data_IF_662725846451
#
_entry.id   IF_662725846451
#
_cell.length_a   1.000
_cell.length_b   1.000
_cell.length_c   1.000
_cell.angle_alpha   90.00
_cell.angle_beta   90.00
_cell.angle_gamma   90.00
#
_symmetry.space_group_name_H-M   'P 1'
#
loop_
_entity.id
_entity.type
_entity.pdbx_description
1 polymer ?
#
# COMPACT_ATOMS: atom_id res chain seq x y z
N UNK A 1 4.36 1.20 -15.22
CA UNK A 1 4.51 1.66 -13.95
C UNK A 1 5.12 3.13 -13.74
N UNK A 2 4.94 4.05 -12.94
CA UNK A 2 5.46 5.22 -12.90
C UNK A 2 5.52 5.33 -11.71
N UNK A 3 7.17 5.49 -10.91
CA UNK A 3 6.90 5.83 -9.96
C UNK A 3 7.08 7.63 -9.83
N UNK A 4 6.14 7.89 -8.79
CA UNK A 4 6.40 9.30 -8.78
C UNK A 4 7.33 9.88 -7.16
N UNK A 5 8.47 10.39 -7.85
CA UNK A 5 9.48 10.68 -6.74
C UNK A 5 9.51 12.34 -6.18
N UNK A 6 9.56 12.80 -5.26
CA UNK A 6 9.36 14.56 -4.66
C UNK A 6 10.74 14.30 -3.84
N UNK A 7 11.04 15.67 -4.11
CA UNK A 7 11.91 16.27 -3.20
C UNK A 7 13.21 15.87 -3.79
N UNK A 8 13.88 15.42 -4.55
CA UNK A 8 15.07 14.62 -4.77
C UNK A 8 15.95 16.19 -5.29
N UNK A 9 16.91 16.27 -4.47
CA UNK A 9 17.92 16.95 -5.40
C UNK A 9 18.47 16.72 -7.29
N UNK A 10 18.82 17.17 -8.00
CA UNK A 10 19.47 16.96 -8.97
C UNK A 10 20.84 15.51 -8.74
N UNK A 11 21.64 15.91 -8.24
CA UNK A 11 22.70 14.83 -7.59
C UNK A 11 21.93 13.25 -7.31
N UNK A 12 20.91 13.51 -6.35
CA UNK A 12 19.77 12.64 -6.32
C UNK A 12 19.27 11.58 -7.39
N UNK A 13 18.28 12.36 -8.28
CA UNK A 13 17.95 11.92 -9.64
C UNK A 13 19.03 11.44 -10.08
N UNK A 14 20.05 11.98 -10.01
CA UNK A 14 20.96 11.19 -11.16
C UNK A 14 21.56 9.79 -10.46
N UNK A 15 21.55 10.11 -8.95
CA UNK A 15 21.96 8.60 -8.62
C UNK A 15 20.71 7.71 -8.85
N UNK A 16 19.62 7.71 -8.51
CA UNK A 16 18.26 7.56 -8.40
C UNK A 16 17.99 6.87 -10.21
N UNK A 17 18.79 7.47 -11.19
CA UNK A 17 18.33 7.02 -12.57
C UNK A 17 19.12 5.88 -12.94
N UNK A 18 20.64 5.57 -12.17
CA UNK A 18 21.72 4.61 -12.44
C UNK A 18 20.79 3.34 -11.54
N UNK A 19 20.06 3.65 -11.15
CA UNK A 19 19.82 2.15 -10.23
C UNK A 19 19.06 1.29 -11.16
N UNK A 20 18.85 0.20 -11.28
CA UNK A 20 18.57 -0.55 -11.69
C UNK A 20 17.25 -1.20 -11.54
N UNK A 21 16.39 -1.08 -13.22
CA UNK A 21 15.12 -1.38 -13.35
C UNK A 21 14.98 -2.55 -14.04
N UNK A 22 14.10 -3.47 -13.14
CA UNK A 22 13.86 -5.17 -13.49
C UNK A 22 12.71 -5.24 -13.97
N UNK A 23 12.02 -4.20 -14.73
CA UNK A 23 10.50 -4.31 -15.01
C UNK A 23 10.44 -3.69 -16.38
N UNK A 24 9.93 -4.94 -17.29
CA UNK A 24 9.89 -3.99 -18.93
C UNK A 24 9.13 -2.82 -19.59
N UNK A 25 8.87 -1.63 -18.42
CA UNK A 25 7.45 -1.24 -18.76
C UNK A 25 7.58 -0.26 -17.27
N UNK A 26 8.85 0.04 -17.04
CA UNK A 26 9.07 0.89 -15.36
C UNK A 26 9.28 2.51 -15.88
N UNK A 27 8.79 3.67 -15.17
CA UNK A 27 9.41 5.02 -15.32
C UNK A 27 9.43 5.59 -14.10
N UNK A 28 9.91 6.54 -13.97
CA UNK A 28 10.23 7.17 -12.61
C UNK A 28 10.16 8.77 -12.78
N UNK A 29 9.41 9.38 -12.17
CA UNK A 29 8.83 11.21 -12.70
C UNK A 29 9.21 12.10 -10.90
N UNK A 30 9.84 12.92 -11.89
CA UNK A 30 10.35 13.28 -10.44
C UNK A 30 9.84 14.59 -10.35
N UNK A 31 9.55 15.05 -9.43
CA UNK A 31 8.38 16.18 -8.63
C UNK A 31 9.31 16.88 -7.57
N UNK A 32 9.18 18.63 -7.31
CA UNK A 32 9.17 19.16 -6.56
C UNK A 32 8.88 18.58 -4.97
N UNK A 33 9.81 19.31 -4.13
CA UNK A 33 8.88 18.54 -2.76
C UNK A 33 7.83 19.34 -2.38
N UNK A 34 6.60 18.58 -1.93
CA UNK A 34 5.76 19.17 -1.49
C UNK A 34 5.96 19.43 -0.09
N UNK A 35 6.87 19.07 0.71
CA UNK A 35 7.17 19.14 2.54
C UNK A 35 8.74 19.96 2.44
N UNK A 36 8.92 20.83 3.11
CA UNK A 36 7.67 21.78 3.81
C UNK A 36 6.74 22.47 3.27
N UNK A 37 6.01 22.84 3.26
CA UNK A 37 4.22 23.16 2.84
C UNK A 37 4.94 23.40 1.61
N UNK A 38 3.33 23.59 0.92
CA UNK A 38 3.49 23.62 -0.27
C UNK A 38 3.40 24.96 -1.18
N UNK A 39 2.77 25.99 -0.12
CA UNK A 39 2.54 27.47 0.00
C UNK A 39 3.72 27.83 0.41
N UNK A 40 4.18 29.36 -0.31
CA UNK A 40 5.55 30.37 0.36
C UNK A 40 5.33 30.02 1.77
N UNK A 41 6.25 30.55 2.53
CA UNK A 41 6.48 31.33 3.40
C UNK A 41 5.23 30.49 4.66
N UNK A 42 5.39 29.08 4.54
CA UNK A 42 4.62 28.61 5.91
C UNK A 42 5.56 27.36 6.03
N UNK A 43 5.89 27.24 7.12
CA UNK A 43 6.70 26.19 7.66
C UNK A 43 6.10 24.78 8.21
N UNK A 44 4.90 24.47 7.79
CA UNK A 44 4.97 22.50 8.29
C UNK A 44 5.56 21.97 7.43
N UNK A 45 5.90 20.77 8.42
CA UNK A 45 6.59 19.60 7.75
C UNK A 45 5.56 18.27 7.82
N UNK A 46 4.78 17.97 6.55
CA UNK A 46 3.72 16.98 6.36
C UNK A 46 4.23 16.17 5.52
N UNK A 47 5.37 15.58 5.08
CA UNK A 47 5.55 14.49 4.23
C UNK A 47 4.23 14.20 2.86
N UNK A 48 2.99 13.67 3.84
CA UNK A 48 1.44 13.34 3.13
C UNK A 48 1.56 14.16 1.98
N UNK A 49 1.99 15.50 2.17
CA UNK A 49 1.63 16.60 1.06
C UNK A 49 2.14 15.73 -0.40
N UNK A 50 3.48 15.25 -0.12
CA UNK A 50 4.14 14.65 -1.44
C UNK A 50 3.02 14.12 -2.81
N UNK A 51 2.18 13.39 -1.77
CA UNK A 51 1.01 12.55 -2.78
C UNK A 51 0.14 13.09 -3.68
N UNK A 52 -0.71 14.03 -2.75
CA UNK A 52 -1.77 14.73 -3.83
C UNK A 52 -1.03 15.73 -4.39
N UNK A 53 -0.05 16.55 -4.15
CA UNK A 53 0.87 17.55 -5.12
C UNK A 53 1.64 16.68 -5.91
N UNK A 54 2.14 15.82 -5.48
CA UNK A 54 3.39 14.67 -6.51
C UNK A 54 2.05 14.14 -7.83
N UNK A 55 0.59 13.84 -7.66
CA UNK A 55 -0.34 13.20 -8.60
C UNK A 55 -0.78 14.30 -9.17
N UNK A 56 -0.87 15.76 -8.78
CA UNK A 56 -1.24 16.93 -9.66
C UNK A 56 -0.18 17.64 -10.42
N UNK A 57 1.25 17.31 -10.28
CA UNK A 57 2.23 17.67 -10.76
C UNK A 57 2.40 16.62 -12.24
N UNK A 58 2.22 15.30 -11.71
CA UNK A 58 2.38 14.22 -12.72
C UNK A 58 1.00 14.40 -13.90
N UNK A 59 -0.34 14.56 -13.43
CA UNK A 59 -0.91 14.69 -14.31
C UNK A 59 -0.88 15.71 -15.45
N UNK A 60 -0.45 17.43 -14.54
CA UNK A 60 -0.18 18.58 -15.19
C UNK A 60 0.81 18.23 -16.43
N UNK A 61 2.09 17.49 -16.22
CA UNK A 61 3.38 18.10 -16.90
C UNK A 61 4.00 16.35 -17.81
N UNK A 62 3.63 15.11 -17.03
CA UNK A 62 3.70 13.91 -17.60
C UNK A 62 3.32 13.52 -18.71
N UNK A 63 4.23 13.69 -19.96
CA UNK A 63 4.09 13.04 -21.04
C UNK A 63 4.50 11.62 -21.69
N UNK A 64 3.81 11.48 -22.88
CA UNK A 64 3.83 9.85 -23.38
C UNK A 64 5.68 9.69 -23.17
N UNK A 65 6.23 8.63 -23.12
CA UNK A 65 5.82 7.53 -22.77
C UNK A 65 5.61 7.40 -21.14
N UNK A 66 5.97 8.10 -20.19
CA UNK A 66 5.96 8.33 -18.91
C UNK A 66 3.84 8.77 -17.91
N UNK A 67 3.40 9.36 -18.49
CA UNK A 67 2.21 9.59 -18.47
C UNK A 67 1.17 8.70 -18.64
N UNK A 68 -0.64 8.83 -18.13
CA UNK A 68 -1.24 8.28 -18.53
C UNK A 68 -2.17 9.03 -19.84
N UNK A 69 -2.20 7.61 -20.80
CA UNK A 69 -2.75 7.82 -22.41
C UNK A 69 -4.16 8.35 -22.12
N UNK A 70 -4.71 9.36 -22.65
CA UNK A 70 -6.04 9.36 -22.81
C UNK A 70 -6.65 9.62 -21.71
N UNK A 71 -7.89 8.77 -21.73
CA UNK A 71 -8.72 8.28 -20.52
C UNK A 71 -8.65 7.25 -19.85
N UNK A 72 -7.30 6.52 -19.86
CA UNK A 72 -6.93 5.37 -19.24
C UNK A 72 -7.41 5.20 -18.01
N UNK A 73 -7.99 4.25 -17.10
CA UNK A 73 -7.82 4.05 -16.08
C UNK A 73 -6.35 3.75 -15.33
N UNK A 74 -6.05 4.10 -14.43
CA UNK A 74 -4.87 4.30 -13.36
C UNK A 74 -5.32 3.28 -12.09
N UNK A 75 -3.93 2.73 -11.87
CA UNK A 75 -4.51 2.46 -10.31
C UNK A 75 -3.24 3.07 -8.98
N UNK A 76 -2.98 4.06 -8.60
CA UNK A 76 -3.02 4.54 -7.41
C UNK A 76 -2.53 3.93 -6.14
N UNK A 77 -1.28 3.48 -6.14
CA UNK A 77 -0.36 2.49 -4.53
C UNK A 77 0.41 2.45 -3.92
N UNK A 78 0.22 2.57 -2.80
CA UNK A 78 1.29 2.98 -1.96
C UNK A 78 2.79 2.36 -2.66
N UNK A 79 4.32 2.42 -2.63
CA UNK A 79 5.23 1.40 -2.70
C UNK A 79 5.36 0.55 -2.12
N UNK A 80 4.91 0.34 -0.99
CA UNK A 80 4.76 -0.63 0.13
C UNK A 80 3.85 -1.99 -0.24
N UNK A 81 3.53 -2.02 -1.69
CA UNK A 81 2.42 -3.28 -1.81
C UNK A 81 3.29 -4.66 -3.09
N UNK A 82 2.97 -5.55 -2.66
CA UNK A 82 3.72 -6.79 -3.41
C UNK A 82 2.24 -7.14 -4.53
N UNK A 83 2.18 -7.32 -5.38
CA UNK A 83 1.23 -7.71 -6.80
C UNK A 83 1.30 -9.32 -6.61
N UNK A 84 0.25 -10.06 -6.40
CA UNK A 84 0.44 -12.01 -7.18
C UNK A 84 -0.07 -12.03 -7.63
N UNK A 85 -1.04 -10.64 -8.50
CA UNK A 85 -1.77 -11.08 -9.66
C UNK A 85 -1.83 -9.87 -9.93
N UNK A 86 -1.75 -9.39 -11.84
CA UNK A 86 -1.94 -8.54 -12.83
C UNK A 86 -3.07 -7.92 -12.16
N UNK A 87 -3.12 -6.43 -11.75
CA UNK A 87 -4.50 -5.81 -11.76
C UNK A 87 -5.10 -5.20 -12.64
N UNK A 88 -6.34 -5.71 -13.04
CA UNK A 88 -6.93 -5.50 -14.20
C UNK A 88 -8.96 -4.88 -13.84
N UNK A 89 -8.82 -4.21 -14.28
CA UNK A 89 -10.41 -3.68 -14.68
C UNK A 89 -11.31 -3.32 -16.07
N UNK A 90 -11.88 -3.39 -16.26
CA UNK A 90 -13.34 -3.27 -17.04
C UNK A 90 -13.18 -4.44 -18.21
N UNK A 91 -12.80 -5.90 -17.34
CA UNK A 91 -12.62 -6.84 -18.28
C UNK A 91 -14.52 -7.75 -18.14
N UNK A 92 -15.62 -7.38 -17.41
CA UNK A 92 -17.04 -8.06 -17.66
C UNK A 92 -16.85 -8.70 -15.93
N UNK A 93 -15.40 -9.51 -15.47
CA UNK A 93 -15.37 -9.90 -14.29
C UNK A 93 -16.19 -9.65 -13.07
N UNK A 94 -17.18 -10.82 -12.94
CA UNK A 94 -18.45 -10.59 -11.64
C UNK A 94 -17.25 -10.42 -10.19
N UNK A 95 -17.43 -9.23 -9.44
CA UNK A 95 -16.57 -9.51 -8.12
C UNK A 95 -17.47 -9.07 -6.93
N UNK A 96 -18.86 -9.31 -6.94
CA UNK A 96 -19.92 -8.85 -6.35
C UNK A 96 -19.48 -9.81 -4.49
N UNK A 97 -18.52 -11.14 -4.81
CA UNK A 97 -18.17 -11.76 -3.70
C UNK A 97 -17.38 -11.28 -2.82
N UNK A 98 -16.30 -9.92 -3.32
CA UNK A 98 -15.52 -9.35 -2.39
C UNK A 98 -16.00 -7.96 -2.16
N UNK A 99 -16.99 -7.41 -2.80
CA UNK A 99 -17.57 -6.55 -2.68
C UNK A 99 -17.85 -5.96 -1.26
N UNK A 100 -17.66 -4.41 -0.91
CA UNK A 100 -17.97 -4.26 0.82
C UNK A 100 -19.08 -3.37 1.03
N UNK A 101 -20.03 -3.42 0.86
CA UNK A 101 -21.33 -2.57 0.98
C UNK A 101 -22.56 -2.82 1.74
N UNK A 102 -23.40 -1.64 1.76
CA UNK A 102 -24.86 -1.84 2.32
C UNK A 102 -26.14 -2.38 1.00
N UNK A 103 -25.69 -1.96 -0.19
CA UNK A 103 -26.38 -2.52 -1.43
C UNK A 103 -26.82 -3.56 -1.83
N UNK A 104 -28.36 -4.11 -2.12
CA UNK A 104 -28.57 -5.02 -2.39
C UNK A 104 -28.01 -5.29 -3.96
N UNK A 105 -26.89 -5.48 -4.49
CA UNK A 105 -26.24 -6.02 -5.84
C UNK A 105 -26.43 -7.25 -6.19
N UNK A 106 -27.15 -7.48 -7.40
CA UNK A 106 -27.33 -8.86 -7.73
C UNK A 106 -25.92 -9.63 -8.28
N UNK A 107 -25.46 -8.12 -8.89
CA UNK A 107 -24.09 -8.60 -9.64
C UNK A 107 -22.99 -7.36 -9.93
N UNK A 108 -21.79 -7.17 -9.30
CA UNK A 108 -21.20 -6.32 -9.28
C UNK A 108 -19.80 -6.51 -10.32
N UNK A 109 -19.53 -5.77 -11.35
CA UNK A 109 -18.40 -5.96 -12.26
C UNK A 109 -17.47 -5.03 -11.94
N UNK A 110 -16.59 -5.64 -12.31
CA UNK A 110 -14.78 -4.79 -12.41
C UNK A 110 -14.93 -3.57 -13.34
N UNK A 111 -15.66 -2.81 -13.43
CA UNK A 111 -16.35 -1.39 -14.19
C UNK A 111 -15.50 -0.60 -13.89
N UNK A 112 -15.04 0.50 -14.86
CA UNK A 112 -14.09 1.15 -14.30
C UNK A 112 -14.18 2.47 -15.25
N UNK A 113 -15.32 3.88 -14.83
CA UNK A 113 -15.73 4.92 -15.72
C UNK A 113 -15.91 5.75 -15.03
N UNK A 114 -15.75 7.20 -15.74
CA UNK A 114 -15.99 8.45 -15.27
C UNK A 114 -17.08 8.32 -13.97
N UNK A 115 -17.21 8.79 -12.92
CA UNK A 115 -18.08 9.07 -11.84
C UNK A 115 -18.13 7.16 -11.24
N UNK A 116 -17.25 6.07 -12.11
CA UNK A 116 -17.73 4.76 -10.73
C UNK A 116 -15.89 4.37 -10.65
N UNK A 117 -15.29 4.71 -9.22
CA UNK A 117 -14.20 3.97 -9.30
C UNK A 117 -14.05 2.37 -8.44
N UNK A 118 -12.82 1.57 -8.17
CA UNK A 118 -12.87 0.82 -7.67
C UNK A 118 -11.48 1.31 -6.36
N UNK A 119 -11.60 0.42 -4.93
CA UNK A 119 -11.12 0.15 -4.24
C UNK A 119 -10.75 -0.33 -3.19
N UNK A 120 -9.69 -0.60 -2.72
CA UNK A 120 -9.66 -1.79 -1.58
C UNK A 120 -10.12 -1.32 -0.19
N UNK A 121 -10.82 -2.00 0.76
CA UNK A 121 -11.67 -1.38 2.27
C UNK A 121 -10.75 -1.48 3.21
N UNK A 122 -10.62 -0.22 3.19
CA UNK A 122 -9.68 0.37 4.39
C UNK A 122 -10.29 1.11 5.86
N UNK A 123 -11.66 0.60 5.98
CA UNK A 123 -12.52 0.71 7.35
C UNK A 123 -11.71 0.70 8.51
N UNK A 124 -10.82 0.03 8.78
CA UNK A 124 -10.28 -0.33 9.83
C UNK A 124 -9.12 1.23 10.26
N UNK A 125 -9.18 1.56 9.55
CA UNK A 125 -8.47 2.65 9.36
C UNK A 125 -9.00 4.37 9.48
N UNK A 126 -10.03 3.86 8.39
CA UNK A 126 -10.53 5.67 7.91
C UNK A 126 -12.17 5.13 8.59
N UNK A 127 -12.61 3.72 8.69
CA UNK A 127 -14.13 4.25 9.49
C UNK A 127 -14.87 5.30 8.30
N UNK A 128 -15.55 6.24 8.81
CA UNK A 128 -16.41 6.96 8.20
C UNK A 128 -15.54 8.50 8.23
N UNK A 129 -14.31 8.07 8.66
CA UNK A 129 -13.50 9.29 8.58
C UNK A 129 -14.63 10.97 8.71
N UNK A 130 -14.28 11.67 7.71
CA UNK A 130 -15.04 13.37 8.03
C UNK A 130 -16.46 13.43 7.73
N UNK A 131 -16.91 11.79 7.03
CA UNK A 131 -18.32 11.87 6.74
C UNK A 131 -19.20 11.74 8.30
N UNK A 132 -18.75 11.48 9.28
CA UNK A 132 -19.30 11.11 10.35
C UNK A 132 -20.18 12.45 10.52
N UNK A 133 -21.31 12.32 11.40
CA UNK A 133 -22.61 12.82 11.66
C UNK A 133 -21.56 13.57 13.07
N UNK A 134 -20.62 13.47 13.61
CA UNK A 134 -19.75 14.10 14.92
C UNK A 134 -18.90 15.00 14.12
N UNK A 135 -18.44 14.84 12.64
CA UNK A 135 -17.54 15.60 12.31
C UNK A 135 -17.90 16.52 10.97
N UNK A 136 -19.60 16.57 10.88
CA UNK A 136 -20.09 17.71 10.07
C UNK A 136 -19.42 19.06 10.29
N UNK A 137 -18.91 19.80 11.72
CA UNK A 137 -18.53 21.04 11.41
C UNK A 137 -17.19 21.16 10.65
N UNK A 138 -16.22 20.07 10.76
CA UNK A 138 -15.18 19.88 9.92
C UNK A 138 -15.56 19.79 8.52
N UNK A 139 -16.05 18.75 8.25
CA UNK A 139 -16.66 18.65 6.85
C UNK A 139 -17.58 19.39 5.90
N UNK A 140 -18.18 20.10 6.67
CA UNK A 140 -18.55 21.98 6.32
C UNK A 140 -17.47 22.86 5.91
N UNK A 141 -15.98 22.84 6.85
CA UNK A 141 -15.19 23.84 6.78
C UNK A 141 -14.20 23.36 5.64
N UNK A 142 -14.36 22.00 4.79
CA UNK A 142 -13.21 21.89 4.49
C UNK A 142 -13.91 21.90 2.76
N UNK A 143 -15.20 21.01 2.63
CA UNK A 143 -16.01 21.26 1.68
C UNK A 143 -16.37 22.74 1.00
N UNK A 144 -16.85 23.41 2.28
CA UNK A 144 -17.36 24.80 2.08
C UNK A 144 -19.27 24.87 1.12
N UNK A 145 -18.81 25.24 0.27
CA UNK A 145 -20.02 24.87 -0.96
C UNK A 145 -20.14 24.01 -1.80
N UNK A 146 -19.19 22.93 -1.68
CA UNK A 146 -18.93 22.08 -2.44
C UNK A 146 -19.94 20.56 -2.31
N UNK A 147 -20.52 19.94 -3.04
CA UNK A 147 -21.32 19.20 -3.12
C UNK A 147 -20.90 17.87 -1.86
N UNK A 148 -19.44 17.72 -1.47
CA UNK A 148 -19.05 16.72 -0.53
C UNK A 148 -19.94 17.24 0.88
N UNK A 149 -20.52 18.49 1.32
CA UNK A 149 -21.08 18.76 2.57
C UNK A 149 -22.49 18.20 2.70
N UNK A 150 -22.83 17.92 1.72
CA UNK A 150 -24.39 17.28 1.59
C UNK A 150 -24.26 15.78 1.70
N UNK A 151 -22.97 14.95 1.72
CA UNK A 151 -23.01 13.50 1.87
C UNK A 151 -23.41 13.60 3.12
N UNK A 152 -24.12 12.07 3.37
CA UNK A 152 -24.35 11.64 4.62
C UNK A 152 -23.39 10.64 4.96
N UNK A 153 -23.38 10.54 6.36
CA UNK A 153 -22.26 9.50 7.28
C UNK A 153 -23.16 8.07 6.03
N UNK A 154 -24.38 7.43 6.08
CA UNK A 154 -24.04 6.31 5.39
C UNK A 154 -23.77 6.10 3.93
N UNK A 155 -24.03 7.18 2.96
CA UNK A 155 -23.67 7.50 1.75
C UNK A 155 -21.42 7.71 1.85
N UNK A 156 -21.26 8.12 2.72
CA UNK A 156 -19.75 8.54 2.81
C UNK A 156 -19.31 7.14 3.24
N UNK A 157 -19.92 5.98 4.16
CA UNK A 157 -18.96 4.81 4.51
C UNK A 157 -19.62 4.20 2.91
N UNK A 158 -20.30 4.18 2.44
CA UNK A 158 -20.86 2.85 0.99
C UNK A 158 -19.49 3.55 0.22
N UNK A 159 -19.33 4.81 -0.62
CA UNK A 159 -18.58 4.66 -1.25
C UNK A 159 -17.31 5.97 -1.32
N UNK A 160 -16.93 5.95 0.14
CA UNK A 160 -15.55 7.34 -0.14
C UNK A 160 -14.85 7.34 0.97
N UNK A 161 -15.49 7.31 2.44
CA UNK A 161 -14.62 7.29 3.48
C UNK A 161 -13.81 6.03 3.88
N UNK A 162 -14.35 4.38 3.87
CA UNK A 162 -13.45 3.64 3.66
C UNK A 162 -12.35 3.46 2.46
N UNK A 163 -12.64 3.74 1.40
CA UNK A 163 -12.01 3.65 -0.13
C UNK A 163 -10.36 3.74 0.35
N UNK A 164 -9.45 3.04 0.07
CA UNK A 164 -8.02 2.82 0.39
C UNK A 164 -7.40 2.29 -1.03
N UNK A 165 -5.94 2.35 -0.70
CA UNK A 165 -5.26 1.90 -1.82
C UNK A 165 -5.48 0.58 -2.13
N UNK A 166 -5.04 0.07 -3.31
CA UNK A 166 -5.29 0.84 -4.62
C UNK A 166 -6.38 1.21 -4.78
N UNK A 167 -6.45 2.59 -5.50
CA UNK A 167 -7.34 3.45 -6.24
C UNK A 167 -7.09 3.18 -7.42
N UNK A 168 -8.77 2.82 -8.24
CA UNK A 168 -8.53 2.52 -9.51
C UNK A 168 -9.64 3.47 -10.09
N UNK A 169 -9.61 4.22 -10.43
CA UNK A 169 -10.20 5.37 -11.56
C UNK A 169 -9.61 5.54 -12.67
N UNK A 170 -10.39 6.71 -13.41
CA UNK A 170 -10.08 7.00 -14.78
C UNK A 170 -9.24 8.12 -14.76
N UNK A 171 -7.99 8.32 -15.78
CA UNK A 171 -7.64 9.88 -15.89
C UNK A 171 -8.24 11.04 -15.50
N UNK A 172 -9.31 11.27 -16.43
CA UNK A 172 -10.57 12.38 -15.82
C UNK A 172 -11.15 12.03 -14.55
N UNK A 173 -11.65 11.39 -13.99
CA UNK A 173 -11.97 11.40 -12.58
C UNK A 173 -10.93 11.89 -11.62
N UNK A 174 -9.44 11.20 -11.75
CA UNK A 174 -8.05 12.01 -11.25
C UNK A 174 -7.82 13.17 -11.65
N UNK A 175 -8.34 13.73 -12.58
CA UNK A 175 -7.84 15.00 -13.41
C UNK A 175 -8.83 16.02 -12.34
N UNK A 176 -10.45 15.50 -12.31
CA UNK A 176 -11.21 16.16 -11.91
C UNK A 176 -11.21 16.89 -10.42
N UNK A 177 -10.32 15.90 -9.63
CA UNK A 177 -10.91 15.89 -8.15
C UNK A 177 -8.99 16.52 -7.56
N UNK A 178 -8.13 16.13 -8.59
CA UNK A 178 -6.66 16.68 -7.77
C UNK A 178 -6.57 17.66 -7.46
N UNK A 179 -7.11 19.28 -7.61
CA UNK A 179 -7.05 20.14 -7.23
C UNK A 179 -7.96 20.42 -5.60
N UNK A 180 -8.98 19.53 -5.40
CA UNK A 180 -9.76 19.29 -4.56
C UNK A 180 -8.96 18.55 -3.22
N UNK A 181 -8.14 17.73 -3.78
CA UNK A 181 -7.73 16.45 -2.96
C UNK A 181 -6.46 17.31 -2.39
N UNK A 182 -5.60 18.44 -3.43
CA UNK A 182 -4.31 19.28 -2.77
C UNK A 182 -5.31 20.28 -1.63
N UNK A 183 -6.11 21.01 -2.27
CA UNK A 183 -6.47 22.08 -0.67
C UNK A 183 -6.99 21.54 0.25
N UNK A 184 -7.73 20.44 0.47
CA UNK A 184 -8.42 19.84 1.31
C UNK A 184 -7.51 19.34 2.35
N UNK A 185 -6.28 18.40 1.65
CA UNK A 185 -5.10 18.62 2.49
C UNK A 185 -4.62 19.57 3.29
N UNK A 186 -4.64 21.04 2.77
CA UNK A 186 -4.04 21.42 3.29
C UNK A 186 -4.83 22.22 4.54
N UNK A 187 -6.25 22.15 4.25
CA UNK A 187 -7.12 22.52 5.10
C UNK A 187 -7.37 21.98 5.97
N UNK A 188 -7.17 20.20 5.73
CA UNK A 188 -7.40 19.75 6.94
C UNK A 188 -6.26 19.30 7.70
N UNK A 189 -5.01 19.46 7.23
CA UNK A 189 -3.78 19.62 7.99
C UNK A 189 -3.89 21.03 8.93
N UNK A 190 -4.04 22.20 8.45
CA UNK A 190 -4.67 23.33 9.44
C UNK A 190 -5.67 22.88 10.27
N UNK A 191 -6.62 21.77 10.32
CA UNK A 191 -7.37 21.43 11.41
C UNK A 191 -6.71 20.44 12.70
N UNK A 192 -6.13 19.58 11.66
CA UNK A 192 -5.44 18.57 12.53
C UNK A 192 -4.07 18.53 12.46
N UNK A 193 -3.48 19.15 13.00
CA UNK A 193 -1.40 19.12 12.78
C UNK A 193 -0.67 18.30 13.50
N UNK A 194 -1.81 17.16 14.32
CA UNK A 194 -0.85 15.84 14.85
C UNK A 194 -1.30 14.78 13.94
N UNK A 195 -2.22 15.45 13.69
CA UNK A 195 -3.01 14.16 12.58
C UNK A 195 -1.61 13.68 11.68
N UNK A 196 -1.94 12.29 11.20
CA UNK A 196 -0.57 12.00 9.95
C UNK A 196 -1.85 11.41 8.78
N UNK A 197 -2.67 10.90 9.19
CA UNK A 197 -3.66 10.69 7.70
C UNK A 197 -4.63 11.51 6.86
N UNK A 198 -4.40 12.80 7.48
CA UNK A 198 -4.96 13.88 6.84
C UNK A 198 -5.55 14.03 5.56
N UNK A 199 -4.58 13.08 5.04
CA UNK A 199 -4.31 13.78 3.27
C UNK A 199 -5.25 12.45 3.15
N UNK A 200 -5.66 11.12 3.57
CA UNK A 200 -6.74 10.06 2.95
C UNK A 200 -7.81 10.58 3.30
N UNK A 201 -7.95 11.27 4.48
CA UNK A 201 -9.49 12.11 4.68
C UNK A 201 -9.89 12.96 3.25
N UNK A 202 -8.95 13.48 3.01
CA UNK A 202 -8.61 14.68 2.26
C UNK A 202 -9.15 13.98 0.62
N UNK A 203 -8.76 13.34 0.63
CA UNK A 203 -8.86 12.45 -0.80
C UNK A 203 -10.50 11.76 -0.68
N UNK A 204 -11.03 10.87 0.14
CA UNK A 204 -12.27 10.95 0.19
C UNK A 204 -13.21 12.05 -0.19
N UNK A 205 -13.09 13.27 0.66
CA UNK A 205 -14.03 14.38 0.53
C UNK A 205 -13.89 14.85 -0.94
N UNK A 206 -12.66 14.92 -1.68
CA UNK A 206 -12.31 15.07 -2.82
C UNK A 206 -13.08 14.25 -3.89
N UNK A 207 -13.00 12.74 -3.50
CA UNK A 207 -14.09 12.21 -4.09
C UNK A 207 -15.09 12.31 -4.20
N UNK A 208 -15.88 12.48 -2.91
CA UNK A 208 -17.28 12.75 -3.30
C UNK A 208 -17.50 14.23 -3.11
N UNK A 209 -16.56 15.30 -3.44
CA UNK A 209 -17.04 16.62 -4.17
C UNK A 209 -17.22 16.30 -5.53
N UNK A 210 -16.69 15.10 -6.46
CA UNK A 210 -16.99 15.42 -7.69
C UNK A 210 -17.83 14.09 -7.98
N UNK A 211 -18.62 13.17 -7.10
CA UNK A 211 -19.11 12.36 -6.95
C UNK A 211 -18.71 11.26 -7.87
N UNK A 212 -17.34 10.83 -7.43
CA UNK A 212 -16.46 9.61 -8.30
C UNK A 212 -16.85 8.47 -7.10
N UNK A 213 -17.72 7.69 -7.49
CA UNK A 213 -17.67 6.75 -6.29
C UNK A 213 -17.14 5.44 -6.87
N UNK A 214 -16.80 4.98 -5.44
CA UNK A 214 -16.09 3.75 -5.43
C UNK A 214 -16.78 2.71 -5.09
N UNK A 215 -16.84 1.69 -6.10
CA UNK A 215 -17.17 0.06 -5.61
C UNK A 215 -15.72 -0.20 -4.30
N UNK A 216 -16.22 -0.63 -3.38
CA UNK A 216 -15.18 -0.95 -2.16
C UNK A 216 -15.00 -2.56 -2.16
N UNK A 217 -14.02 -2.96 -2.19
CA UNK A 217 -13.90 -4.42 -2.37
C UNK A 217 -12.63 -5.09 -1.07
N UNK A 218 -12.38 -6.13 -0.72
CA UNK A 218 -11.69 -6.21 0.09
C UNK A 218 -10.86 -7.22 -0.27
N UNK A 219 -10.27 -7.59 -1.71
CA UNK A 219 -9.89 -8.33 -2.24
C UNK A 219 -7.94 -7.87 -3.06
N UNK A 220 -8.21 -6.18 -2.84
CA UNK A 220 -7.22 -5.87 -3.81
C UNK A 220 -5.93 -5.13 -2.93
N UNK A 221 -6.40 -5.41 -1.86
CA UNK A 221 -4.54 -4.82 -1.21
C UNK A 221 -4.38 -4.80 0.17
N UNK A 222 -4.92 -5.99 0.50
CA UNK A 222 -5.27 -6.92 1.77
C UNK A 222 -3.83 -6.15 2.74
N UNK A 223 -4.30 -6.18 4.31
CA UNK A 223 -3.09 -5.10 5.30
C UNK A 223 -3.25 -6.49 5.90
N UNK A 224 -3.64 -5.86 7.12
CA UNK A 224 -3.63 -6.90 8.68
C UNK A 224 -4.96 -8.19 8.68
N UNK A 225 -4.42 -9.21 8.91
CA UNK A 225 -5.49 -9.99 9.22
C UNK A 225 -6.68 -9.47 10.73
N UNK A 226 -5.85 -9.16 11.40
CA UNK A 226 -7.20 -8.36 12.31
C UNK A 226 -7.95 -7.60 12.29
N UNK A 227 -7.73 -6.75 11.57
CA UNK A 227 -8.40 -5.24 11.16
C UNK A 227 -9.86 -5.72 10.04
N UNK A 228 -9.11 -6.26 8.84
CA UNK A 228 -10.32 -6.78 7.78
C UNK A 228 -11.13 -7.28 7.94
N UNK A 229 -12.16 -7.58 7.26
CA UNK A 229 -13.40 -8.62 7.28
C UNK A 229 -12.94 -10.22 7.17
N UNK A 230 -13.14 -10.82 7.84
CA UNK A 230 -12.29 -12.43 7.72
C UNK A 230 -12.86 -12.90 6.49
N UNK A 231 -13.03 -12.57 5.34
CA UNK A 231 -13.60 -12.68 4.75
C UNK A 231 -12.54 -12.42 3.42
N UNK A 232 -11.91 -11.14 3.32
CA UNK A 232 -10.27 -10.86 3.34
C UNK A 232 -9.32 -11.80 2.83
N UNK A 233 -9.29 -12.48 4.48
CA UNK A 233 -8.19 -13.54 4.64
C UNK A 233 -8.64 -14.93 4.38
N UNK A 234 -10.02 -15.17 3.71
CA UNK A 234 -10.39 -16.97 3.26
C UNK A 234 -9.97 -17.57 2.29
N UNK A 235 -8.40 -17.06 2.38
CA UNK A 235 -7.49 -17.70 0.79
C UNK A 235 -6.43 -18.76 1.80
N UNK A 236 -6.27 -18.69 2.89
CA UNK A 236 -4.92 -20.05 2.82
C UNK A 236 -6.39 -20.96 3.59
N UNK A 237 -5.96 -22.38 3.25
CA UNK A 237 -6.79 -23.81 3.88
C UNK A 237 -5.62 -24.27 4.59
N UNK A 238 -6.16 -25.48 4.90
CA UNK A 238 -5.29 -26.72 5.38
C UNK A 238 -4.34 -27.55 4.49
N UNK A 239 -5.00 -27.27 3.19
CA UNK A 239 -3.81 -27.85 2.50
C UNK A 239 -2.73 -26.97 1.39
N UNK A 240 -2.65 -25.81 2.28
CA UNK A 240 -1.85 -25.14 1.28
C UNK A 240 -0.55 -25.68 2.18
N UNK A 241 0.68 -25.82 1.48
CA UNK A 241 2.42 -26.21 2.09
C UNK A 241 2.78 -25.09 2.82
N UNK A 242 3.66 -25.42 3.41
CA UNK A 242 4.22 -24.81 4.45
C UNK A 242 5.00 -23.39 4.08
N UNK A 243 4.64 -22.57 3.89
CA UNK A 243 5.43 -21.05 3.04
C UNK A 243 6.65 -20.88 3.44
N UNK A 244 7.16 -21.70 4.80
CA UNK A 244 8.61 -21.09 5.67
C UNK A 244 9.50 -21.92 5.21
N UNK A 245 9.16 -23.64 4.47
CA UNK A 245 10.35 -24.13 3.91
C UNK A 245 10.78 -23.36 2.93
N UNK A 246 12.00 -23.67 3.20
CA UNK A 246 13.11 -23.29 2.06
C UNK A 246 12.59 -23.78 0.53
N UNK A 247 12.52 -22.85 -0.53
CA UNK A 247 12.84 -23.63 -1.82
C UNK A 247 11.69 -22.40 -2.34
N UNK A 248 10.88 -22.79 -3.18
CA UNK A 248 9.78 -21.66 -4.23
C UNK A 248 8.50 -20.83 -3.09
N UNK A 249 8.38 -19.41 -3.58
CA UNK A 249 7.16 -18.55 -3.10
C UNK A 249 5.54 -19.85 -2.84
N UNK A 250 4.97 -19.82 -2.17
CA UNK A 250 4.08 -20.44 -1.69
C UNK A 250 2.80 -19.93 -1.62
N UNK A 251 2.11 -19.83 -3.22
CA UNK A 251 0.75 -18.91 -3.01
C UNK A 251 -0.48 -19.97 -2.78
N UNK A 252 -1.85 -19.22 -2.04
CA UNK A 252 -2.28 -20.40 -2.20
C UNK A 252 -3.39 -19.94 -3.69
N UNK A 253 -4.76 -21.10 -3.99
CA UNK A 253 -4.67 -21.16 -5.15
C UNK A 253 -5.79 -19.98 -5.84
N UNK A 254 -6.35 -19.50 -4.87
CA UNK A 254 -6.87 -17.95 -4.92
C UNK A 254 -5.98 -16.44 -4.11
N UNK A 255 -5.45 -16.29 -4.32
CA UNK A 255 -4.47 -15.52 -3.68
C UNK A 255 -5.34 -13.97 -3.79
N UNK A 256 -4.87 -12.99 -2.64
CA UNK A 256 -5.44 -11.61 -2.88
C UNK A 256 -4.68 -11.02 -4.52
N UNK A 257 -5.21 -9.95 -4.55
CA UNK A 257 -4.45 -9.01 -5.36
C UNK A 257 -3.25 -8.47 -5.58
N UNK A 258 -3.20 -8.65 -3.99
CA UNK A 258 -2.29 -7.45 -4.03
C UNK A 258 -2.05 -7.55 -2.05
N UNK A 259 -1.00 -7.40 -1.65
CA UNK A 259 -0.83 -7.65 -0.18
C UNK A 259 0.10 -6.04 0.20
N UNK A 260 -0.65 -5.37 1.18
CA UNK A 260 -0.14 -4.09 1.78
C UNK A 260 1.06 -4.17 3.11
N UNK A 261 2.13 -4.24 2.86
CA UNK A 261 3.15 -3.92 3.93
C UNK A 261 3.34 -3.16 4.57
N UNK A 262 2.48 -2.84 5.30
CA UNK A 262 2.40 -1.72 6.08
C UNK A 262 2.62 -1.59 7.99
N UNK A 263 2.31 -3.20 7.96
CA UNK A 263 2.09 -3.82 9.15
C UNK A 263 3.25 -4.95 9.33
N UNK A 264 3.66 -5.00 11.04
CA UNK A 264 4.17 -6.33 11.19
C UNK A 264 3.89 -7.27 10.85
N UNK A 265 4.24 -8.76 10.45
CA UNK A 265 3.68 -9.71 10.23
C UNK A 265 4.39 -10.78 10.89
N UNK A 266 4.30 -11.51 12.21
CA UNK A 266 5.11 -12.60 12.28
C UNK A 266 4.14 -13.25 13.79
N UNK A 267 4.54 -14.31 14.14
CA UNK A 267 3.66 -15.78 14.89
C UNK A 267 3.30 -14.91 16.18
N UNK A 268 4.32 -13.99 16.65
CA UNK A 268 4.59 -13.51 17.72
C UNK A 268 3.23 -12.02 18.42
N UNK A 269 2.30 -12.42 19.47
CA UNK A 269 1.49 -11.18 19.73
C UNK A 269 2.56 -9.63 20.18
N UNK A 270 3.82 -10.41 20.48
CA UNK A 270 4.59 -9.00 20.84
C UNK A 270 5.56 -9.35 19.73
N UNK A 271 5.72 -8.33 19.06
CA UNK A 271 6.57 -8.65 17.31
C UNK A 271 8.35 -8.26 18.22
N UNK A 272 8.51 -7.54 19.47
CA UNK A 272 10.06 -7.80 20.09
C UNK A 272 10.30 -9.12 20.44
N UNK A 273 9.39 -10.00 20.33
CA UNK A 273 9.91 -11.63 21.37
C UNK A 273 10.10 -12.59 20.43
N UNK A 274 10.09 -12.46 19.07
CA UNK A 274 9.86 -13.21 17.45
C UNK A 274 10.58 -12.87 16.42
N UNK A 275 10.70 -13.51 15.66
CA UNK A 275 10.65 -13.30 13.95
C UNK A 275 9.30 -12.64 13.21
N UNK A 276 9.35 -11.00 12.57
CA UNK A 276 8.54 -10.60 12.00
C UNK A 276 8.88 -9.88 10.86
N UNK A 277 7.88 -9.96 9.84
CA UNK A 277 8.58 -9.27 8.75
C UNK A 277 8.33 -7.84 8.77
N UNK A 278 9.07 -7.01 8.20
CA UNK A 278 8.72 -5.66 8.96
C UNK A 278 9.40 -4.52 7.59
N UNK A 279 9.19 -3.75 7.16
CA UNK A 279 9.83 -2.63 5.51
C UNK A 279 10.84 -2.47 6.00
N UNK A 280 10.71 -1.52 7.53
CA UNK A 280 11.74 -0.70 7.91
C UNK A 280 12.79 -1.06 9.04
N UNK A 281 12.94 -2.50 8.61
CA UNK A 281 13.92 -3.52 9.42
C UNK A 281 14.30 -3.93 8.07
N UNK A 282 14.42 -3.48 7.00
CA UNK A 282 15.30 -3.76 6.07
C UNK A 282 16.82 -3.01 6.06
N UNK A 283 17.59 -3.31 5.84
CA UNK A 283 18.68 -2.44 5.88
C UNK A 283 18.84 -1.93 4.24
N UNK A 284 19.65 -0.41 4.43
CA UNK A 284 19.28 -0.02 3.02
C UNK A 284 20.45 -0.20 2.44
N UNK A 285 21.36 -0.79 2.65
CA UNK A 285 22.55 -1.47 1.37
C UNK A 285 22.27 -2.82 1.00
N UNK A 286 21.20 -2.83 1.25
CA UNK A 286 20.71 -4.54 0.59
C UNK A 286 21.20 -5.20 -0.63
N UNK A 287 21.42 -3.79 -1.38
CA UNK A 287 21.46 -4.24 -3.11
C UNK A 287 23.14 -4.52 -3.21
N UNK A 288 24.24 -4.10 -2.13
CA UNK A 288 25.07 -4.52 -1.92
C UNK A 288 25.74 -5.59 -2.57
N UNK A 289 26.83 -5.95 -3.69
CA UNK A 289 26.84 -7.40 -3.99
C UNK A 289 27.64 -8.24 -2.07
N UNK A 290 28.14 -7.76 -1.07
CA UNK A 290 28.45 -8.43 0.04
C UNK A 290 27.49 -8.41 1.13
N UNK A 291 26.02 -7.98 0.54
CA UNK A 291 24.48 -7.92 1.49
C UNK A 291 24.15 -9.43 1.33
N UNK A 292 23.56 -9.88 2.65
CA UNK A 292 23.34 -10.88 2.76
C UNK A 292 21.66 -10.60 1.95
N UNK A 293 21.47 -11.81 2.23
CA UNK A 293 19.65 -11.88 1.98
C UNK A 293 18.94 -12.08 3.08
N UNK A 294 17.89 -11.69 3.39
CA UNK A 294 16.64 -12.19 4.50
C UNK A 294 16.72 -13.62 5.02
N UNK A 295 16.80 -13.64 6.16
CA UNK A 295 16.23 -15.21 6.37
C UNK A 295 14.96 -15.17 6.78
N UNK A 296 14.49 -16.26 6.22
CA UNK A 296 13.14 -16.83 6.37
C UNK A 296 12.78 -17.21 7.55
N UNK A 297 11.38 -17.15 7.97
CA UNK A 297 11.05 -17.73 9.73
C UNK A 297 11.45 -18.80 9.64
N UNK A 298 11.46 -19.54 11.13
CA UNK A 298 11.73 -20.86 10.58
C UNK A 298 10.50 -21.36 10.25
N UNK A 299 10.61 -22.42 9.60
CA UNK A 299 9.25 -23.22 9.18
C UNK A 299 8.73 -24.05 10.26
N UNK A 300 8.70 -24.46 11.27
CA UNK A 300 7.93 -24.59 12.69
C UNK A 300 7.03 -23.44 13.20
N UNK A 301 7.30 -22.12 12.60
CA UNK A 301 6.03 -21.13 13.55
C UNK A 301 4.72 -21.35 12.49
N UNK A 302 4.92 -21.99 11.49
CA UNK A 302 3.51 -22.28 10.64
C UNK A 302 2.84 -23.00 11.15
N UNK A 303 3.26 -24.18 12.27
CA UNK A 303 2.51 -25.01 13.04
C UNK A 303 2.21 -24.74 14.29
N UNK A 304 3.30 -24.14 15.01
CA UNK A 304 3.06 -24.19 15.97
C UNK A 304 2.28 -22.80 16.26
N UNK A 305 1.47 -21.82 15.73
CA UNK A 305 0.19 -21.28 15.34
C UNK A 305 -0.57 -22.13 16.05
N UNK A 306 -0.59 -23.49 15.89
CA UNK A 306 -2.12 -24.18 16.49
C UNK A 306 -1.52 -24.54 18.03
N UNK A 307 -0.62 -25.15 18.58
CA UNK A 307 -0.06 -25.34 20.09
C UNK A 307 0.02 -23.81 20.83
N UNK A 308 0.19 -22.92 19.96
CA UNK A 308 0.68 -21.71 21.04
C UNK A 308 -0.73 -20.80 20.95
N UNK A 309 -1.55 -21.01 20.48
CA UNK A 309 -2.93 -20.31 20.55
C UNK A 309 -4.14 -21.27 20.74
N UNK A 310 -4.92 -21.00 21.40
CA UNK A 310 -6.38 -21.66 21.65
C UNK A 310 -7.62 -21.33 20.68
N UNK A 311 -7.27 -19.96 20.75
CA UNK A 311 -8.20 -18.85 19.86
C UNK A 311 -8.42 -19.04 18.39
N UNK A 312 -9.50 -19.50 17.78
CA UNK A 312 -9.56 -19.59 16.71
C UNK A 312 -9.20 -18.44 15.49
N UNK A 313 -9.99 -17.21 16.15
CA UNK A 313 -9.52 -16.67 15.36
C UNK A 313 -8.01 -15.71 15.44
N UNK A 314 -7.18 -15.65 16.46
CA UNK A 314 -5.87 -15.48 17.16
C UNK A 314 -5.37 -17.04 16.03
N UNK A 315 -5.44 -17.92 15.97
CA UNK A 315 -4.82 -18.83 15.02
C UNK A 315 -5.30 -18.89 13.71
N UNK A 316 -6.27 -18.25 12.96
CA UNK A 316 -6.27 -17.49 11.76
C UNK A 316 -5.40 -16.53 11.70
N UNK A 317 -5.43 -15.44 12.40
CA UNK A 317 -4.80 -14.53 12.29
C UNK A 317 -3.34 -14.29 12.42
N UNK A 318 -2.95 -15.36 13.15
CA UNK A 318 -1.18 -15.37 12.74
C UNK A 318 -0.97 -16.62 12.23
N UNK A 319 -1.93 -17.50 11.42
CA UNK A 319 -1.74 -18.55 9.98
C UNK A 319 -1.38 -16.87 9.24
N UNK A 320 -2.19 -16.27 9.01
CA UNK A 320 -1.95 -15.53 7.70
C UNK A 320 -0.70 -14.38 8.04
N UNK A 321 -0.54 -14.13 9.05
CA UNK A 321 0.61 -13.01 9.27
C UNK A 321 2.19 -13.95 9.45
N UNK A 322 2.11 -15.46 9.78
CA UNK A 322 3.11 -16.35 9.36
C UNK A 322 3.52 -16.30 8.30
N UNK A 323 2.34 -16.81 7.52
CA UNK A 323 2.21 -17.08 5.44
C UNK A 323 2.98 -15.70 4.94
N UNK A 324 2.25 -14.27 5.42
CA UNK A 324 3.08 -13.46 4.80
C UNK A 324 4.31 -12.79 5.07
N UNK A 325 4.86 -13.31 6.34
CA UNK A 325 6.20 -13.10 6.90
C UNK A 325 7.03 -14.28 5.42
N UNK A 326 6.94 -14.97 5.85
CA UNK A 326 7.45 -16.20 4.77
C UNK A 326 7.67 -15.83 3.63
N UNK A 327 5.98 -15.61 2.58
CA UNK A 327 6.07 -15.08 1.82
C UNK A 327 6.95 -13.40 1.19
N UNK A 328 7.08 -12.68 1.95
CA UNK A 328 7.56 -10.91 1.65
C UNK A 328 9.26 -11.30 1.59
N UNK A 329 9.01 -12.28 2.89
CA UNK A 329 10.73 -12.64 2.79
C UNK A 329 11.64 -13.13 1.54
N UNK A 330 10.67 -14.26 1.14
CA UNK A 330 11.01 -15.11 -0.65
C UNK A 330 10.82 -13.72 -1.60
N UNK A 331 9.77 -12.85 -1.30
CA UNK A 331 9.84 -12.47 -2.80
C UNK A 331 11.13 -11.41 -2.95
N UNK A 332 11.36 -10.81 -1.57
CA UNK A 332 12.21 -9.61 -1.35
C UNK A 332 13.41 -10.27 -1.90
N UNK A 333 13.74 -11.41 -1.22
CA UNK A 333 15.22 -11.91 -1.39
C UNK A 333 15.30 -12.09 -2.84
N UNK A 334 13.76 -12.55 -3.81
CA UNK A 334 13.92 -12.99 -5.31
C UNK A 334 14.05 -11.67 -6.20
N UNK A 335 13.55 -10.72 -5.24
CA UNK A 335 13.93 -8.90 -6.23
C UNK A 335 15.37 -8.35 -5.68
N UNK A 336 16.02 -8.61 -4.14
CA UNK A 336 17.18 -8.30 -4.13
C UNK A 336 18.59 -9.16 -5.40
N UNK A 337 18.13 -10.40 -5.34
CA UNK A 337 18.63 -11.12 -6.10
C UNK A 337 18.73 -10.86 -8.00
N UNK A 338 18.10 -10.61 -8.24
CA UNK A 338 17.69 -9.89 -9.68
C UNK A 338 18.44 -8.78 -9.69
N UNK A 339 18.16 -7.88 -8.53
CA UNK A 339 19.05 -6.72 -8.91
C UNK A 339 20.30 -6.95 -8.94
N UNK A 340 20.88 -7.40 -7.45
CA UNK A 340 22.46 -8.25 -7.91
C UNK A 340 22.64 -8.75 -8.45
N UNK A 341 22.10 -9.69 -9.47
CA UNK A 341 22.26 -10.50 -10.85
C UNK A 341 22.67 -9.54 -11.76
N UNK A 342 22.27 -7.80 -11.93
CA UNK A 342 22.20 -7.09 -12.85
C UNK A 342 23.62 -6.24 -12.46
N UNK A 343 23.13 -5.52 -11.32
CA UNK A 343 24.39 -4.89 -10.74
C UNK A 343 26.11 -5.33 -10.25
N UNK A 344 26.44 -7.13 -9.95
CA UNK A 344 27.46 -7.41 -9.61
C UNK A 344 27.82 -8.28 -10.32
N UNK A 345 28.92 -8.19 -11.03
CA UNK A 345 29.46 -8.68 -12.43
C UNK A 345 30.77 -9.59 -11.98
N UNK A 346 31.28 -9.41 -10.22
CA UNK A 346 32.06 -10.09 -10.01
C UNK A 346 31.54 -11.34 -9.21
N UNK A 347 30.04 -11.22 -8.87
CA UNK A 347 29.40 -11.97 -8.45
C UNK A 347 28.72 -11.61 -7.03
N UNK A 348 27.88 -12.32 -6.34
CA UNK A 348 27.15 -11.37 -5.03
C UNK A 348 26.83 -12.69 -4.32
N UNK A 349 26.39 -11.86 -3.05
CA UNK A 349 26.40 -12.95 -1.70
C UNK A 349 25.11 -13.66 -1.77
N UNK A 350 24.93 -14.82 -1.64
CA UNK A 350 23.18 -15.62 -1.38
C UNK A 350 22.98 -16.22 -0.66
N UNK A 351 23.84 -15.55 1.01
CA UNK A 351 23.56 -16.45 2.12
C UNK A 351 22.18 -15.72 2.70
N UNK A 352 21.47 -16.05 3.40
CA UNK A 352 20.14 -15.83 3.77
C UNK A 352 20.77 -16.09 5.54
N UNK A 353 20.76 -14.69 6.32
CA UNK A 353 21.39 -14.48 7.43
C UNK A 353 21.12 -12.94 7.83
N UNK A 354 20.21 -12.20 7.14
CA UNK A 354 19.41 -10.95 8.20
C UNK A 354 18.20 -11.60 8.58
N UNK A 355 18.22 -11.68 10.33
CA UNK A 355 17.12 -11.92 11.10
C UNK A 355 16.18 -10.79 10.81
N UNK A 356 15.27 -11.01 10.82
CA UNK A 356 13.91 -10.14 11.02
C UNK A 356 13.52 -10.31 12.80
N UNK A 357 14.10 -10.35 13.57
CA UNK A 357 13.36 -9.93 14.50
C UNK A 357 14.55 -8.91 15.92
N UNK A 358 15.22 -8.02 15.09
CA UNK A 358 16.14 -7.01 16.08
C UNK A 358 14.71 -5.77 16.11
N UNK A 359 14.46 -5.24 16.67
CA UNK A 359 13.69 -4.39 18.04
C UNK A 359 14.56 -2.84 16.87
N UNK A 360 15.94 -3.26 16.71
CA UNK A 360 16.39 -1.60 16.37
C UNK A 360 16.43 -2.25 14.56
N UNK A 361 16.28 -1.80 13.65
CA UNK A 361 16.63 -1.65 12.23
C UNK A 361 18.20 -2.25 12.22
N UNK A 362 18.61 -3.25 11.60
CA UNK A 362 19.86 -3.75 11.44
C UNK A 362 20.94 -2.53 10.32
N UNK A 363 21.61 -1.70 11.08
CA UNK A 363 22.52 -1.00 9.89
C UNK A 363 22.50 -0.99 8.60
N UNK A 364 23.25 -2.41 8.45
CA UNK A 364 24.24 -2.84 7.07
C UNK A 364 23.61 -4.56 7.09
N UNK A 365 23.43 -4.71 5.81
CA UNK A 365 23.09 -6.64 5.68
C UNK A 365 24.47 -6.90 5.03
N UNK A 366 25.62 -6.65 5.42
CA UNK A 366 26.79 -7.05 5.05
C UNK A 366 27.20 -8.13 6.34
N UNK A 367 28.05 -9.33 6.10
CA UNK A 367 27.96 -10.27 6.94
C UNK A 367 29.20 -9.42 8.22
N UNK A 368 28.52 -9.57 9.73
CA UNK A 368 29.73 -9.20 10.89
C UNK A 368 30.46 -10.23 11.05
N UNK A 369 31.68 -9.85 11.49
CA UNK A 369 32.56 -11.04 11.91
C UNK A 369 31.85 -11.40 13.33
N UNK A 370 32.08 -12.77 13.74
CA UNK A 370 31.44 -13.00 14.95
C UNK A 370 32.62 -12.08 16.10
N UNK A 371 31.65 -11.11 16.91
CA UNK A 371 32.36 -10.77 18.09
C UNK A 371 32.90 -11.95 18.96
N UNK A 372 34.20 -12.38 18.89
CA UNK A 372 35.10 -13.44 19.20
C UNK A 372 35.15 -12.86 20.65
#
# INVERSE_FOLDING_TARGET
MTEIIAGCSDAEIEKINQEPVVYHEYYRYFTPSFSPHPEPNITDIYAPYNKPFGLRHYFTHAESPIGIRENMPFALFDSDFVLFEPLQVNTGRDISQNYVGAQEVHIIKDTVIDGIAIAHDWKNYMGAGWFRDNMKETKDKICQTGDCANISEAEGLEFYSRAGPPYIMTKNDGMKMINDYCDFAIMGRKLFPKEWMVEMYAYSLAAGNHNIKHIIVNNLGINWPGGEPPQAWNFIDSSLPNPCYNGDIVLPPTPPAALHYCQRLGLELVHEQGYYFYKYNIPTDMFDCNAMLLEIPPSTQWDEVFTKYTDNDTIRKKRHEVWGACTLAKIANEAFLQVKKQTCPKGFNTFTGIPMNETQRRESAWPRKPKL
#
